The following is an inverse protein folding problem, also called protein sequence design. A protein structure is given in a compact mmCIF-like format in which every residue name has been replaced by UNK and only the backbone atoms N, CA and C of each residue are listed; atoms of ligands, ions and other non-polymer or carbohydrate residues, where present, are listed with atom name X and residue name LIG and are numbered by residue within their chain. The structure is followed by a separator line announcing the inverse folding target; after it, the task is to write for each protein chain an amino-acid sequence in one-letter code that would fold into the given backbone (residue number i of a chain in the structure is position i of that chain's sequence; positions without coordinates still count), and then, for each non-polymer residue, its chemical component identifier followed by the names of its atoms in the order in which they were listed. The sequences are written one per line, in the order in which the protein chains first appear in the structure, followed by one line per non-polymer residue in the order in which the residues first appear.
data_IF_193886573638
#
_entry.id   IF_193886573638
#
_cell.length_a   1.000
_cell.length_b   1.000
_cell.length_c   1.000
_cell.angle_alpha   90.00
_cell.angle_beta   90.00
_cell.angle_gamma   90.00
#
_symmetry.space_group_name_H-M   'P 1'
#
loop_
_entity.id
_entity.type
_entity.pdbx_description
1 polymer ?
#
# COMPACT_ATOMS: atom_id res chain seq x y z
N UNK A 1 -6.23 -17.27 7.89
CA UNK A 1 -5.64 -15.52 7.36
C UNK A 1 -6.55 -14.83 6.22
N UNK A 2 -7.61 -14.88 6.54
CA UNK A 2 -8.55 -13.89 5.50
C UNK A 2 -7.79 -12.94 5.12
N UNK A 3 -6.82 -12.75 4.12
CA UNK A 3 -6.70 -11.70 3.65
C UNK A 3 -6.96 -11.18 2.24
N UNK A 4 -6.88 -10.38 1.60
CA UNK A 4 -7.40 -9.98 0.41
C UNK A 4 -6.22 -9.39 -0.44
N UNK A 5 -5.77 -10.08 -1.34
CA UNK A 5 -4.27 -9.57 -1.85
C UNK A 5 -4.68 -8.56 -2.84
N UNK A 6 -3.62 -7.48 -3.29
CA UNK A 6 -3.87 -7.18 -4.36
C UNK A 6 -2.17 -7.38 -5.26
N UNK A 7 -1.79 -8.61 -6.04
CA UNK A 7 -0.73 -9.12 -6.79
C UNK A 7 -0.53 -8.15 -8.31
N UNK A 8 -1.67 -6.82 -8.51
CA UNK A 8 -1.66 -6.32 -9.44
C UNK A 8 -2.43 -6.73 -10.71
N UNK A 9 -2.23 -8.10 -10.48
CA UNK A 9 -2.66 -9.10 -11.86
C UNK A 9 -4.03 -8.77 -12.21
N UNK A 10 -5.12 -8.66 -11.03
CA UNK A 10 -6.29 -8.92 -11.59
C UNK A 10 -6.73 -7.04 -11.65
N UNK A 11 -7.20 -6.81 -12.46
CA UNK A 11 -7.69 -5.38 -12.35
C UNK A 11 -9.44 -5.43 -11.08
N UNK A 12 -9.43 -6.92 -10.37
CA UNK A 12 -10.48 -7.19 -9.51
C UNK A 12 -10.68 -6.02 -8.05
N UNK A 13 -11.88 -5.93 -8.20
CA UNK A 13 -12.62 -5.38 -6.83
C UNK A 13 -11.77 -4.41 -6.04
N UNK A 14 -11.56 -3.70 -6.76
CA UNK A 14 -10.49 -2.49 -5.54
C UNK A 14 -10.58 -1.40 -6.33
N UNK A 15 -12.20 -0.70 -6.13
CA UNK A 15 -12.58 0.41 -6.91
C UNK A 15 -11.73 1.40 -6.59
N UNK A 16 -11.43 2.28 -7.78
CA UNK A 16 -10.20 3.40 -7.93
C UNK A 16 -9.04 3.25 -7.32
N UNK A 17 -8.29 2.60 -8.22
CA UNK A 17 -6.59 3.09 -8.83
C UNK A 17 -7.09 4.65 -9.71
N UNK A 18 -6.79 5.89 -8.84
CA UNK A 18 -6.48 6.86 -9.19
C UNK A 18 -5.41 7.51 -8.99
N UNK A 19 -4.05 7.16 -9.85
CA UNK A 19 -3.17 8.17 -9.36
C UNK A 19 -3.22 9.39 -9.45
N UNK A 20 -3.27 9.92 -8.52
CA UNK A 20 -2.78 11.10 -8.50
C UNK A 20 -1.78 11.86 -9.50
N UNK A 21 -2.12 13.17 -10.37
CA UNK A 21 -1.39 13.23 -11.37
C UNK A 21 0.50 13.26 -10.70
N UNK A 22 1.16 12.06 -11.09
CA UNK A 22 2.86 11.85 -10.45
C UNK A 22 2.65 10.69 -11.26
N UNK A 23 4.23 10.55 -11.51
CA UNK A 23 5.16 8.96 -12.04
C UNK A 23 4.75 7.83 -11.63
N UNK A 24 3.59 7.75 -11.44
CA UNK A 24 3.03 6.08 -11.20
C UNK A 24 2.96 5.19 -12.60
N UNK A 25 3.34 4.76 -12.61
CA UNK A 25 3.34 2.73 -13.52
C UNK A 25 3.66 1.74 -13.15
N UNK A 26 2.99 0.96 -13.80
CA UNK A 26 3.13 -0.64 -13.93
C UNK A 26 4.23 -1.12 -14.47
N UNK A 27 5.14 -1.75 -13.59
CA UNK A 27 6.56 -2.52 -13.83
C UNK A 27 6.71 -3.77 -14.46
N UNK A 28 7.11 -4.36 -15.23
CA UNK A 28 7.09 -5.73 -15.11
C UNK A 28 8.71 -6.27 -15.37
N UNK A 29 9.35 -5.60 -15.56
CA UNK A 29 10.80 -6.28 -15.25
C UNK A 29 11.03 -6.33 -13.76
N UNK A 30 10.51 -5.44 -12.87
CA UNK A 30 11.15 -5.58 -11.15
C UNK A 30 9.47 -5.78 -10.66
N UNK A 31 9.39 -7.35 -10.05
CA UNK A 31 8.22 -7.62 -9.94
C UNK A 31 8.31 -8.95 -8.70
N UNK A 32 7.53 -9.04 -7.81
CA UNK A 32 7.37 -10.07 -6.59
C UNK A 32 6.37 -11.40 -6.84
N UNK A 33 6.92 -12.21 -7.37
CA UNK A 33 6.23 -13.44 -7.73
C UNK A 33 4.57 -13.25 -8.80
N UNK A 34 4.45 -12.21 -9.62
CA UNK A 34 3.99 -11.85 -10.59
C UNK A 34 4.40 -11.74 -11.74
N UNK A 35 3.48 -10.78 -12.58
CA UNK A 35 4.11 -10.42 -13.68
C UNK A 35 4.36 -8.67 -14.13
N UNK A 36 3.86 -8.22 -13.14
CA UNK A 36 3.83 -6.98 -12.63
C UNK A 36 4.21 -5.87 -11.61
N UNK A 37 4.72 -5.07 -10.95
CA UNK A 37 4.68 -4.33 -9.63
C UNK A 37 3.92 -2.99 -10.00
N UNK A 38 3.24 -2.01 -8.69
CA UNK A 38 3.79 -0.44 -9.11
C UNK A 38 4.89 -0.09 -8.68
N UNK A 39 5.12 1.07 -9.97
CA UNK A 39 6.74 1.53 -9.90
C UNK A 39 6.02 3.28 -9.58
N UNK A 40 6.88 3.55 -8.97
CA UNK A 40 6.90 5.36 -7.97
C UNK A 40 8.07 5.55 -8.42
N UNK A 41 8.16 6.59 -9.07
CA UNK A 41 9.49 7.92 -9.08
C UNK A 41 9.52 8.44 -8.55
N UNK A 42 7.99 9.50 -8.63
CA UNK A 42 7.71 10.76 -7.43
C UNK A 42 6.15 10.60 -7.04
N UNK A 43 5.96 11.16 -5.89
CA UNK A 43 4.69 11.22 -5.48
C UNK A 43 3.85 9.97 -5.07
N UNK A 44 2.65 9.64 -5.06
CA UNK A 44 1.92 9.17 -4.14
C UNK A 44 1.11 8.15 -4.91
N UNK A 45 0.61 6.98 -4.57
CA UNK A 45 -0.69 5.70 -4.97
C UNK A 45 -1.74 6.01 -4.36
N UNK A 46 -2.86 5.84 -4.74
CA UNK A 46 -4.58 5.60 -3.48
C UNK A 46 -4.46 4.42 -4.02
N UNK A 47 -5.21 3.69 -3.58
CA UNK A 47 -5.67 2.39 -2.91
C UNK A 47 -6.94 2.23 -2.73
N UNK A 48 -8.15 2.35 -3.26
CA UNK A 48 -9.45 2.48 -2.43
C UNK A 48 -10.16 1.01 -1.75
N UNK A 49 -10.55 0.67 -0.61
CA UNK A 49 -11.45 -0.39 -0.32
C UNK A 49 -12.52 0.25 -0.21
N UNK A 50 -13.58 -0.17 -0.81
CA UNK A 50 -14.98 -0.46 -0.45
C UNK A 50 -15.51 -1.23 0.46
N UNK A 51 -16.05 -1.19 1.01
CA UNK A 51 -16.82 -2.25 1.99
C UNK A 51 -17.72 -3.43 1.31
N UNK A 52 -18.17 -2.83 0.81
CA UNK A 52 -19.50 -3.57 -0.03
C UNK A 52 -19.18 -4.76 -0.84
N UNK A 53 -19.96 -6.30 -0.55
CA UNK A 53 -19.98 -7.21 -1.20
C UNK A 53 -18.36 -8.09 -0.57
N UNK A 54 -17.71 -7.97 -0.01
CA UNK A 54 -16.53 -7.72 0.67
C UNK A 54 -16.52 -8.56 1.98
N UNK A 55 -15.87 -10.12 2.26
CA UNK A 55 -16.07 -10.77 3.56
C UNK A 55 -14.86 -10.20 4.41
N UNK A 56 -14.13 -9.15 4.04
CA UNK A 56 -13.14 -8.36 4.54
C UNK A 56 -12.31 -7.34 3.66
N UNK A 57 -11.99 -6.05 4.08
CA UNK A 57 -12.15 -5.85 5.37
C UNK A 57 -13.15 -5.36 5.67
N UNK A 58 -13.67 -4.88 7.11
CA UNK A 58 -15.18 -4.19 7.33
C UNK A 58 -15.09 -3.10 8.79
N UNK A 59 -16.19 -2.51 8.50
CA UNK A 59 -16.45 -1.84 9.95
C UNK A 59 -15.86 -2.50 11.26
N UNK A 60 -15.00 -2.66 12.01
CA UNK A 60 -15.11 -2.80 12.91
C UNK A 60 -14.05 -3.82 13.40
N UNK A 61 -13.53 -4.44 12.50
CA UNK A 61 -12.33 -5.19 12.32
C UNK A 61 -11.31 -4.41 12.28
N UNK A 62 -10.03 -5.20 13.49
CA UNK A 62 -8.61 -4.86 13.43
C UNK A 62 -7.50 -5.03 12.22
N UNK A 63 -6.88 -3.98 11.89
CA UNK A 63 -6.82 -4.56 10.11
C UNK A 63 -4.76 -4.11 10.83
N UNK A 64 -3.77 -4.72 9.95
CA UNK A 64 -2.92 -3.95 9.51
C UNK A 64 -2.51 -4.15 7.62
N UNK A 65 -1.77 -3.46 7.25
CA UNK A 65 -1.58 -3.68 5.87
C UNK A 65 0.04 -4.29 5.74
N UNK A 66 0.05 -5.36 4.87
CA UNK A 66 1.17 -5.77 4.43
C UNK A 66 1.45 -5.38 3.21
N UNK A 67 2.99 -5.22 2.82
CA UNK A 67 3.79 -5.12 1.31
C UNK A 67 4.55 -5.56 1.03
N UNK A 68 5.09 -6.03 -0.36
CA UNK A 68 6.16 -6.47 -0.79
C UNK A 68 6.98 -5.39 -1.18
N UNK A 69 7.98 -4.56 -0.74
CA UNK A 69 8.57 -3.28 -1.28
C UNK A 69 9.94 -3.53 -1.79
N UNK A 70 10.28 -2.58 -3.15
CA UNK A 70 11.65 -2.63 -3.45
C UNK A 70 12.07 -1.34 -3.58
N UNK A 71 13.64 -1.32 -3.46
CA UNK A 71 13.90 0.06 -3.72
C UNK A 71 15.21 -0.48 -5.00
N UNK A 72 15.48 0.62 -5.99
CA UNK A 72 16.28 0.39 -7.29
C UNK A 72 17.56 1.33 -6.41
N UNK A 73 18.40 0.66 -6.31
CA UNK A 73 19.86 1.59 -5.91
C UNK A 73 20.37 2.42 -7.18
N UNK A 74 20.18 2.19 -8.56
CA UNK A 74 20.28 2.89 -9.50
C UNK A 74 19.89 4.17 -9.33
N UNK A 75 18.51 4.71 -8.65
CA UNK A 75 17.94 5.92 -8.45
C UNK A 75 17.74 6.55 -6.89
N UNK A 76 18.06 5.48 -6.53
CA UNK A 76 18.69 5.58 -4.97
C UNK A 76 19.34 5.27 -4.18
N UNK A 77 19.85 5.90 -3.06
CA UNK A 77 20.84 5.32 -1.86
C UNK A 77 20.52 5.24 -0.90
N UNK A 78 19.03 5.47 -0.20
CA UNK A 78 18.40 5.15 1.23
C UNK A 78 16.88 4.58 0.61
N UNK A 79 16.29 3.83 2.03
CA UNK A 79 15.19 3.80 1.73
C UNK A 79 14.25 4.16 2.75
N UNK A 80 14.54 5.06 3.62
CA UNK A 80 14.32 5.91 4.31
C UNK A 80 13.29 6.95 3.97
N UNK A 81 11.83 7.56 4.45
CA UNK A 81 10.95 8.34 4.15
C UNK A 81 10.10 7.98 3.13
N UNK A 82 10.26 7.24 2.61
CA UNK A 82 9.01 5.96 1.95
C UNK A 82 7.98 6.00 3.05
N UNK A 83 6.34 6.29 2.30
CA UNK A 83 5.43 6.53 3.51
C UNK A 83 4.14 5.31 3.39
N UNK A 84 3.88 4.54 4.31
CA UNK A 84 2.89 3.58 3.98
C UNK A 84 1.34 4.15 4.76
N UNK A 85 0.36 4.63 4.71
CA UNK A 85 -1.10 4.84 5.18
C UNK A 85 -2.05 3.90 4.82
N UNK A 86 -2.73 3.72 6.00
CA UNK A 86 -4.26 3.78 6.01
C UNK A 86 -5.31 5.18 6.61
N UNK A 87 -6.00 5.12 5.38
CA UNK A 87 -6.88 5.90 5.48
C UNK A 87 -8.45 6.01 5.86
N UNK A 88 -8.99 6.57 6.64
CA UNK A 88 -10.13 6.16 6.64
C UNK A 88 -11.02 7.27 5.76
N UNK A 89 -11.68 7.05 4.99
CA UNK A 89 -12.14 8.56 4.40
C UNK A 89 -13.75 8.24 5.04
N UNK A 90 -14.24 9.42 5.27
CA UNK A 90 -15.41 9.77 6.02
C UNK A 90 -16.40 11.44 5.10
N UNK A 91 -16.95 11.04 4.07
CA UNK A 91 -17.90 11.86 2.99
C UNK A 91 -16.75 12.96 2.54
N UNK A 92 -15.59 12.54 1.62
CA UNK A 92 -14.85 12.76 1.43
C UNK A 92 -13.58 13.10 2.10
N UNK A 93 -13.14 13.18 3.50
CA UNK A 93 -12.43 13.82 4.36
C UNK A 93 -11.41 12.52 4.99
N UNK A 94 -10.04 12.82 4.43
CA UNK A 94 -8.99 11.40 4.31
C UNK A 94 -8.53 11.53 6.10
N UNK A 95 -9.13 10.48 6.97
CA UNK A 95 -8.38 10.96 8.55
C UNK A 95 -7.16 9.36 8.45
N UNK A 96 -5.84 9.95 8.69
CA UNK A 96 -5.01 8.85 8.44
C UNK A 96 -5.18 8.12 10.05
N UNK A 97 -4.74 6.42 10.21
CA UNK A 97 -5.05 5.97 11.13
C UNK A 97 -4.32 5.03 10.99
N UNK A 98 -3.45 4.41 10.51
CA UNK A 98 -2.62 3.76 10.00
C UNK A 98 -0.85 4.61 9.24
N UNK A 99 0.09 4.59 9.84
CA UNK A 99 1.63 4.97 9.42
C UNK A 99 2.60 4.57 9.36
N UNK A 100 3.11 4.40 8.22
CA UNK A 100 4.47 3.36 8.60
C UNK A 100 5.39 4.06 7.87
N UNK A 101 6.87 4.46 8.09
CA UNK A 101 7.67 5.30 7.46
C UNK A 101 8.74 4.76 7.29
N UNK A 102 9.45 4.30 6.44
CA UNK A 102 10.50 3.17 6.34
C UNK A 102 12.05 3.92 6.83
N UNK A 103 12.91 3.34 7.60
CA UNK A 103 14.27 3.67 7.72
C UNK A 103 15.47 3.01 7.12
N UNK A 104 16.37 3.67 6.76
CA UNK A 104 17.51 2.85 6.12
C UNK A 104 17.63 1.52 6.73
N UNK A 105 17.60 1.36 8.51
CA UNK A 105 17.73 -0.08 8.91
C UNK A 105 16.83 -1.14 8.88
N UNK A 106 15.72 -0.60 7.98
CA UNK A 106 14.24 -1.34 7.79
C UNK A 106 14.79 -2.95 6.53
N UNK A 107 15.45 -2.51 5.60
CA UNK A 107 15.88 -3.40 4.21
C UNK A 107 17.22 -2.73 3.40
N UNK A 108 17.86 -3.38 2.92
CA UNK A 108 18.36 -3.47 1.71
C UNK A 108 18.02 -2.93 0.52
N UNK A 109 18.60 -2.14 -0.45
CA UNK A 109 18.49 -1.99 -1.42
C UNK A 109 18.36 -2.86 -2.54
N UNK A 110 17.51 -3.09 -3.65
CA UNK A 110 17.94 -3.95 -5.02
C UNK A 110 17.37 -5.02 -3.96
N UNK A 111 16.58 -5.53 -3.27
CA UNK A 111 15.96 -6.87 -2.70
C UNK A 111 14.55 -6.49 -2.36
N UNK A 112 13.61 -7.37 -2.64
CA UNK A 112 11.93 -7.76 -1.98
C UNK A 112 12.56 -7.68 -0.44
N UNK A 113 11.57 -6.88 0.11
CA UNK A 113 11.06 -6.90 1.49
C UNK A 113 9.79 -7.10 1.89
N UNK A 114 9.23 -7.62 2.65
CA UNK A 114 8.14 -7.68 2.93
C UNK A 114 7.80 -6.48 4.04
N UNK A 115 7.43 -5.78 4.48
CA UNK A 115 6.81 -4.75 5.44
C UNK A 115 5.63 -4.79 6.16
N UNK A 116 5.03 -4.79 7.04
CA UNK A 116 3.96 -4.75 7.97
C UNK A 116 3.72 -3.67 8.90
N UNK A 117 3.02 -2.90 8.83
CA UNK A 117 2.35 -2.09 9.35
C UNK A 117 2.10 -2.44 10.76
N UNK A 118 1.85 -1.41 12.07
CA UNK A 118 0.76 -1.34 13.12
C UNK A 118 -0.24 -1.91 12.77
N UNK A 119 -1.00 -2.03 13.54
CA UNK A 119 -2.85 -2.23 13.63
C UNK A 119 -3.68 -1.00 13.96
N UNK A 120 -4.29 -1.31 13.64
CA UNK A 120 -5.77 -0.08 13.94
C UNK A 120 -7.33 -1.00 13.28
N UNK A 121 -8.69 -0.52 14.31
CA UNK A 121 -9.69 -1.01 14.26
C UNK A 121 -10.10 0.37 12.86
N UNK A 122 -11.38 -0.20 12.40
CA UNK A 122 -11.73 0.45 11.30
C UNK A 122 -13.11 1.34 11.68
N UNK A 123 -13.41 2.40 11.91
CA UNK A 123 -13.93 3.43 12.94
C UNK A 123 -15.27 2.69 12.18
N UNK A 124 -16.41 3.48 12.78
CA UNK A 124 -17.83 3.10 12.72
C UNK A 124 -18.31 3.93 11.78
N UNK A 125 -17.96 5.23 11.14
CA UNK A 125 -18.28 6.24 10.45
C UNK A 125 -17.69 5.98 9.01
N UNK A 126 -16.86 5.23 8.69
CA UNK A 126 -15.60 5.33 7.34
C UNK A 126 -17.02 4.70 6.20
N UNK A 127 -16.99 5.07 5.42
CA UNK A 127 -17.49 5.05 3.66
C UNK A 127 -16.75 4.11 3.08
N UNK A 128 -15.05 3.96 2.89
CA UNK A 128 -14.12 3.03 2.34
C UNK A 128 -13.01 3.73 3.05
N UNK A 129 -11.76 2.42 2.93
CA UNK A 129 -10.39 2.81 3.23
C UNK A 129 -9.70 3.22 2.31
N UNK A 130 -8.26 3.58 2.42
CA UNK A 130 -7.57 3.90 1.22
C UNK A 130 -6.46 3.47 1.44
N UNK A 131 -5.43 2.78 0.90
CA UNK A 131 -4.12 3.02 1.08
C UNK A 131 -3.07 3.64 0.44
N UNK A 132 -2.45 4.17 0.96
CA UNK A 132 -1.29 5.46 0.25
C UNK A 132 -0.54 5.26 0.76
N UNK A 133 0.18 5.18 -0.16
CA UNK A 133 2.02 4.81 -0.82
C UNK A 133 2.36 5.96 -1.61
N UNK A 134 3.32 6.48 -0.53
CA UNK A 134 4.21 7.17 -1.03
C UNK A 134 5.60 7.77 -0.93
N UNK A 135 6.37 8.11 -2.45
CA UNK A 135 7.48 8.22 -2.44
C UNK A 135 8.20 8.80 -1.50
N UNK A 136 9.07 9.48 -0.87
CA UNK A 136 9.58 10.21 0.21
C UNK A 136 10.91 10.54 0.23
N UNK A 137 12.21 9.74 -0.89
CA UNK A 137 13.31 10.15 -1.66
C UNK A 137 13.02 10.64 -2.88
N UNK A 138 13.80 11.40 -3.65
CA UNK A 138 13.70 11.68 -5.41
C UNK A 138 14.00 10.21 -5.91
N UNK A 139 13.62 9.35 -5.55
CA UNK A 139 13.97 8.15 -6.20
C UNK A 139 13.14 7.15 -6.47
N UNK A 140 12.91 5.67 -6.61
CA UNK A 140 12.17 4.87 -7.20
C UNK A 140 11.86 3.67 -6.57
N UNK A 141 10.44 3.66 -6.41
CA UNK A 141 9.99 2.36 -5.40
C UNK A 141 9.28 1.82 -5.85
N UNK A 142 9.23 0.31 -6.21
CA UNK A 142 8.40 -0.69 -6.36
C UNK A 142 7.66 -1.09 -5.18
N UNK A 143 6.36 -1.08 -5.59
CA UNK A 143 5.16 -1.89 -4.83
C UNK A 143 4.68 -3.18 -4.98
N UNK A 144 4.44 -4.26 -4.00
CA UNK A 144 4.07 -5.53 -5.07
C UNK A 144 3.15 -6.42 -3.54
N UNK A 145 2.12 -7.07 -3.91
CA UNK A 145 1.50 -8.06 -3.44
C UNK A 145 0.70 -7.14 -2.17
N UNK A 146 -0.23 -6.15 -2.38
CA UNK A 146 -0.83 -5.56 -1.11
C UNK A 146 -1.71 -6.08 -0.53
N UNK A 147 -1.59 -6.08 0.93
CA UNK A 147 -2.73 -6.94 1.48
C UNK A 147 -3.34 -6.03 2.72
N UNK A 148 -4.36 -6.09 3.45
CA UNK A 148 -4.80 -5.53 4.40
C UNK A 148 -5.25 -7.33 4.93
N UNK A 149 -4.48 -7.46 6.55
CA UNK A 149 -4.56 -8.52 6.97
C UNK A 149 -5.21 -7.99 8.10
N UNK A 150 -6.21 -8.72 8.96
CA UNK A 150 -7.06 -9.24 9.72
C UNK A 150 -6.22 -9.81 11.17
N UNK A 151 -6.69 -8.72 12.16
CA UNK A 151 -5.18 -8.85 13.00
C UNK A 151 -6.27 -10.10 14.36
N UNK A 152 -7.35 -10.05 14.31
CA UNK A 152 -7.92 -10.95 15.20
C UNK A 152 -9.18 -11.36 14.82
N UNK A 153 -10.22 -12.66 15.18
CA UNK A 153 -11.15 -13.33 14.38
C UNK A 153 -11.95 -13.11 15.76
#
# INVERSE_FOLDING_TARGET
MIGKDLDFEDEGIWNTYEPTPGDVSYDTTIMHGGIKSLEMISGCAWLGIGFDGLPYPKIGDEVKLGFWVYVDSTNDTSVAGNTFRLEEITSGTPTTVITYTTADLDFALDTWVYIETDSAVISASVDYIQIVIEEGTDGTIFVDDVSAIQVND
#
